data_IF_311434603221
#
_entry.id   IF_311434603221
#
_cell.length_a   1.000
_cell.length_b   1.000
_cell.length_c   1.000
_cell.angle_alpha   90.00
_cell.angle_beta   90.00
_cell.angle_gamma   90.00
#
_symmetry.space_group_name_H-M   'P 1'
#
loop_
_entity.id
_entity.type
_entity.pdbx_description
1 polymer ?
#
# COMPACT_ATOMS: atom_id res chain seq x y z
N UNK A 1 8.73 -7.14 18.50
CA UNK A 1 7.51 -6.58 18.46
C UNK A 1 7.30 -5.15 17.35
N UNK A 2 6.33 -5.38 16.59
CA UNK A 2 6.24 -4.12 15.53
C UNK A 2 5.17 -3.27 16.11
N UNK A 3 5.57 -2.05 15.95
CA UNK A 3 4.58 -1.16 17.05
C UNK A 3 4.47 0.17 16.00
N UNK A 4 5.45 0.31 15.08
CA UNK A 4 4.98 1.64 14.17
C UNK A 4 4.97 0.97 12.69
N UNK A 5 3.92 1.21 11.98
CA UNK A 5 3.72 0.83 10.64
C UNK A 5 3.72 1.96 9.58
N UNK A 6 4.47 1.76 8.55
CA UNK A 6 4.14 2.95 7.50
C UNK A 6 3.42 1.97 6.16
N UNK A 7 2.58 2.42 5.71
CA UNK A 7 1.87 1.94 3.99
C UNK A 7 1.73 3.49 3.79
N UNK A 8 2.33 3.18 2.14
CA UNK A 8 2.38 3.69 1.19
C UNK A 8 2.50 3.26 -0.25
N UNK A 9 1.42 4.31 -1.22
CA UNK A 9 1.55 3.83 -2.64
C UNK A 9 2.44 4.77 -2.96
N UNK A 10 3.65 4.22 -4.02
CA UNK A 10 4.80 5.05 -3.58
C UNK A 10 4.67 5.38 -5.46
N UNK A 11 3.36 5.06 -6.45
CA UNK A 11 3.30 5.15 -7.41
C UNK A 11 4.02 5.30 -8.42
N UNK A 12 5.18 4.31 -8.45
CA UNK A 12 6.05 3.53 -8.86
C UNK A 12 7.23 4.61 -9.06
N UNK A 13 7.53 5.12 -8.15
CA UNK A 13 8.47 6.42 -7.47
C UNK A 13 8.94 6.79 -9.50
N UNK A 14 7.32 7.39 -9.62
CA UNK A 14 7.42 8.35 -11.03
C UNK A 14 7.58 9.75 -10.57
N UNK A 15 7.56 10.23 -9.53
CA UNK A 15 7.59 11.74 -9.50
C UNK A 15 6.20 12.57 -9.72
N UNK A 16 5.12 12.05 -9.62
CA UNK A 16 4.16 12.68 -9.51
C UNK A 16 2.82 12.75 -8.80
N UNK A 17 3.07 14.46 -8.37
CA UNK A 17 2.19 14.79 -7.07
C UNK A 17 0.93 14.66 -7.24
N UNK A 18 -0.02 14.45 -7.84
CA UNK A 18 -0.75 14.61 -8.68
C UNK A 18 -1.76 16.00 -9.12
N UNK A 19 -0.89 17.32 -9.03
CA UNK A 19 -1.18 18.51 -9.66
C UNK A 19 -1.55 18.14 -11.18
N UNK A 20 -2.45 19.01 -11.52
CA UNK A 20 -2.89 19.12 -12.85
C UNK A 20 -1.14 19.48 -13.50
N UNK A 21 -0.16 20.13 -13.24
CA UNK A 21 0.84 20.55 -13.57
C UNK A 21 1.98 19.80 -13.70
N UNK A 22 1.97 18.64 -12.50
CA UNK A 22 3.04 17.96 -12.31
C UNK A 22 2.44 16.58 -13.33
N UNK A 23 1.16 16.66 -13.90
CA UNK A 23 0.37 15.03 -14.95
C UNK A 23 1.20 15.76 -16.18
N UNK A 24 0.97 17.22 -16.69
CA UNK A 24 1.25 17.58 -17.54
C UNK A 24 2.50 17.61 -18.25
N UNK A 25 3.49 18.35 -16.97
CA UNK A 25 4.94 18.23 -16.86
C UNK A 25 5.74 16.68 -17.69
N UNK A 26 4.68 15.60 -16.57
CA UNK A 26 5.34 14.61 -16.01
C UNK A 26 4.95 13.36 -16.97
N UNK A 27 4.08 13.52 -17.96
CA UNK A 27 3.12 12.89 -18.43
C UNK A 27 3.98 11.59 -18.97
N UNK A 28 5.29 12.21 -19.69
CA UNK A 28 6.08 10.70 -20.35
C UNK A 28 6.39 9.87 -19.16
N UNK A 29 6.54 10.24 -17.75
CA UNK A 29 6.81 9.09 -16.69
C UNK A 29 5.68 7.89 -16.41
N UNK A 30 4.66 8.41 -17.19
CA UNK A 30 3.87 7.02 -17.07
C UNK A 30 3.96 5.59 -18.11
N UNK A 31 5.01 6.15 -19.15
CA UNK A 31 5.56 5.18 -19.55
C UNK A 31 7.03 4.61 -19.23
N UNK A 32 7.62 5.63 -19.32
CA UNK A 32 9.21 5.85 -18.84
C UNK A 32 9.90 6.48 -17.87
N UNK A 33 10.37 6.03 -16.89
CA UNK A 33 10.69 6.74 -15.60
C UNK A 33 12.18 6.23 -15.50
N UNK A 34 13.28 7.35 -15.56
CA UNK A 34 14.92 7.16 -15.71
C UNK A 34 15.18 6.77 -14.52
N UNK A 35 16.10 5.89 -14.13
CA UNK A 35 16.54 5.79 -12.68
C UNK A 35 16.98 7.37 -11.93
N UNK A 36 17.75 8.05 -12.44
CA UNK A 36 17.71 9.17 -11.50
C UNK A 36 16.24 10.01 -10.91
N UNK A 37 15.39 9.94 -11.84
CA UNK A 37 14.48 10.60 -11.26
C UNK A 37 13.96 9.67 -9.89
N UNK A 38 13.80 8.28 -10.36
CA UNK A 38 13.49 7.07 -9.30
C UNK A 38 14.42 6.98 -8.30
N UNK A 39 15.30 7.25 -8.06
CA UNK A 39 16.05 7.62 -6.73
C UNK A 39 16.29 8.80 -6.52
N UNK A 40 15.76 9.89 -6.65
CA UNK A 40 15.56 11.07 -6.03
C UNK A 40 14.12 10.84 -5.33
N UNK A 41 13.18 10.23 -5.97
CA UNK A 41 11.79 9.69 -5.23
C UNK A 41 11.77 8.70 -4.05
N UNK A 42 12.94 8.34 -4.44
CA UNK A 42 12.99 6.97 -3.10
C UNK A 42 14.27 7.60 -2.34
N UNK A 43 14.86 8.54 -2.48
CA UNK A 43 15.38 9.23 -1.50
C UNK A 43 14.70 10.05 -0.64
N UNK A 44 13.65 10.58 -1.24
CA UNK A 44 12.50 11.37 -0.76
C UNK A 44 11.44 10.72 0.43
N UNK A 45 11.56 9.40 -0.04
CA UNK A 45 10.80 8.26 0.63
C UNK A 45 11.52 8.15 1.83
N UNK A 46 13.08 7.61 1.71
CA UNK A 46 13.85 6.82 2.88
C UNK A 46 14.12 8.41 3.92
N UNK A 47 13.77 9.52 3.37
CA UNK A 47 13.58 10.63 4.53
C UNK A 47 12.15 10.49 5.29
N UNK A 48 11.66 10.22 4.78
CA UNK A 48 10.17 9.58 5.44
C UNK A 48 10.71 9.01 6.69
N UNK A 49 11.08 7.83 6.11
CA UNK A 49 11.02 6.70 6.67
C UNK A 49 12.41 6.55 7.88
N UNK A 50 13.14 7.72 7.63
CA UNK A 50 14.42 7.70 8.50
C UNK A 50 13.85 8.81 9.75
N UNK A 51 12.80 9.87 9.49
CA UNK A 51 12.11 10.50 10.32
C UNK A 51 10.96 10.19 11.01
N UNK A 52 10.16 9.19 10.48
CA UNK A 52 9.01 8.25 11.43
C UNK A 52 9.48 7.27 12.15
N UNK A 53 10.68 7.14 12.14
CA UNK A 53 11.75 5.18 12.27
C UNK A 53 10.16 4.48 11.91
N UNK A 54 9.75 3.91 10.98
CA UNK A 54 8.66 2.83 11.84
C UNK A 54 9.39 1.23 11.79
N UNK A 55 8.81 0.79 12.09
CA UNK A 55 9.10 -1.07 12.48
C UNK A 55 9.65 -1.55 10.64
N UNK A 56 8.24 -1.50 10.24
CA UNK A 56 7.71 -2.21 8.98
C UNK A 56 7.13 -0.93 7.82
N UNK A 57 7.63 -0.80 6.96
CA UNK A 57 6.99 -0.03 5.70
C UNK A 57 6.59 -0.91 4.49
N UNK A 58 4.93 -1.05 4.55
CA UNK A 58 4.33 -1.91 3.63
C UNK A 58 3.97 -0.73 1.89
N UNK A 59 4.51 -1.30 0.91
CA UNK A 59 4.33 -0.49 -0.08
C UNK A 59 3.74 -1.22 -1.19
N UNK A 60 2.91 -0.20 -2.26
CA UNK A 60 2.13 -0.54 -3.07
C UNK A 60 2.63 0.31 -4.67
N UNK A 61 2.04 -0.37 -5.24
CA UNK A 61 3.04 0.48 -6.56
C UNK A 61 4.29 0.57 -6.66
N UNK A 62 4.93 -0.25 -6.48
CA UNK A 62 6.81 -0.33 -6.06
C UNK A 62 7.16 -0.96 -7.54
N UNK A 63 7.97 -0.84 -8.41
CA UNK A 63 8.58 -1.83 -9.15
C UNK A 63 9.93 -2.63 -8.81
N UNK A 64 9.58 -4.07 -9.30
CA UNK A 64 10.92 -4.79 -8.93
C UNK A 64 12.53 -4.76 -10.28
N UNK A 65 11.83 -3.74 -11.14
CA UNK A 65 12.87 -3.70 -12.15
C UNK A 65 12.48 -3.88 -13.60
N UNK A 66 11.19 -3.55 -13.92
CA UNK A 66 10.48 -3.29 -15.23
C UNK A 66 11.75 -1.98 -16.38
N UNK A 67 10.64 -2.19 -17.74
CA UNK A 67 11.52 -1.25 -18.96
C UNK A 67 11.12 0.34 -17.89
N UNK A 68 9.54 0.12 -17.46
CA UNK A 68 9.19 1.77 -17.00
C UNK A 68 10.01 2.36 -15.81
N UNK A 69 10.96 1.32 -15.05
CA UNK A 69 11.88 1.75 -14.17
C UNK A 69 13.34 2.11 -14.76
N UNK A 70 13.56 1.92 -16.00
CA UNK A 70 14.72 1.76 -16.38
C UNK A 70 15.39 0.36 -16.04
N UNK A 71 14.79 -0.58 -15.53
CA UNK A 71 15.25 -1.88 -14.90
C UNK A 71 15.74 -1.85 -13.27
N UNK A 72 15.54 -0.51 -12.87
CA UNK A 72 15.75 0.10 -11.38
C UNK A 72 14.24 -1.01 -10.19
N UNK A 73 15.49 -1.97 -9.58
CA UNK A 73 14.56 -2.60 -8.35
C UNK A 73 14.56 -1.35 -7.60
N UNK A 74 13.51 -0.76 -6.93
CA UNK A 74 12.98 0.09 -6.00
C UNK A 74 13.35 -0.56 -4.55
N UNK A 75 12.96 -1.97 -4.63
CA UNK A 75 13.10 -2.57 -3.09
C UNK A 75 14.41 -2.03 -2.46
N UNK A 76 15.52 -2.64 -3.72
CA UNK A 76 16.93 -2.81 -3.08
C UNK A 76 16.91 -1.40 -3.23
N UNK A 77 16.81 -0.21 -3.48
CA UNK A 77 17.31 0.97 -3.40
C UNK A 77 16.49 1.83 -2.06
N UNK A 78 15.46 0.98 -1.72
CA UNK A 78 14.77 1.33 0.14
C UNK A 78 15.53 0.04 1.24
N UNK A 79 15.86 -0.91 0.93
CA UNK A 79 17.13 -1.46 1.85
C UNK A 79 18.12 -0.64 1.74
N UNK A 80 18.47 -1.35 3.28
CA UNK A 80 20.09 -0.73 4.27
C UNK A 80 19.84 -1.77 5.10
N UNK A 81 20.69 -1.70 6.03
CA UNK A 81 21.42 -2.37 7.59
C UNK A 81 20.00 -2.59 8.64
N UNK A 82 19.23 -1.67 8.65
CA UNK A 82 18.48 -1.01 9.34
C UNK A 82 17.02 -2.06 8.87
N UNK A 83 16.98 -1.66 7.67
CA UNK A 83 15.70 -2.53 7.07
C UNK A 83 16.24 -3.78 6.30
N UNK A 84 16.73 -4.16 6.56
CA UNK A 84 17.37 -5.79 5.88
C UNK A 84 16.19 -6.69 5.58
N UNK A 85 15.04 -6.88 6.51
CA UNK A 85 14.15 -7.90 5.65
C UNK A 85 13.64 -7.21 4.71
N UNK A 86 12.93 -8.00 4.30
CA UNK A 86 11.97 -7.62 2.97
C UNK A 86 11.72 -8.70 2.34
N UNK A 87 10.15 -8.39 1.53
CA UNK A 87 10.29 -9.31 0.19
C UNK A 87 9.18 -8.63 -1.06
N UNK A 88 9.43 -8.56 -2.42
CA UNK A 88 8.82 -7.76 -3.18
C UNK A 88 8.26 -9.13 -3.98
N UNK A 89 6.93 -8.80 -4.43
CA UNK A 89 5.86 -9.94 -5.30
C UNK A 89 5.22 -9.12 -6.07
N UNK A 90 5.11 -9.66 -7.35
CA UNK A 90 4.18 -9.00 -8.30
C UNK A 90 2.56 -8.94 -8.27
N UNK A 91 1.74 -8.00 -8.35
CA UNK A 91 0.83 -7.61 -7.59
C UNK A 91 -0.40 -8.59 -8.56
N UNK A 92 -0.04 -8.56 -9.85
CA UNK A 92 -0.74 -9.34 -10.60
C UNK A 92 -1.12 -11.00 -10.28
N UNK A 93 -0.18 -11.51 -9.38
CA UNK A 93 -0.06 -12.99 -8.67
C UNK A 93 0.84 -13.66 -9.87
N UNK A 94 1.83 -14.88 -9.30
CA UNK A 94 3.03 -15.36 -10.14
C UNK A 94 2.55 -15.86 -11.63
N UNK A 95 1.48 -16.60 -11.80
CA UNK A 95 1.60 -16.34 -13.10
C UNK A 95 0.60 -15.77 -14.28
N UNK A 96 0.34 -14.65 -13.51
CA UNK A 96 -0.63 -13.53 -14.47
C UNK A 96 -0.09 -13.52 -16.14
N UNK A 97 -0.34 -13.28 -17.02
CA UNK A 97 0.29 -13.14 -18.78
C UNK A 97 0.20 -11.59 -18.40
N UNK A 98 0.00 -10.74 -17.62
CA UNK A 98 0.12 -9.06 -17.56
C UNK A 98 1.62 -9.08 -17.18
N UNK A 99 1.93 -9.79 -16.33
CA UNK A 99 3.35 -10.39 -15.30
C UNK A 99 4.33 -10.39 -16.41
N UNK A 100 4.23 -10.90 -17.67
CA UNK A 100 4.98 -11.10 -18.85
C UNK A 100 5.41 -10.13 -19.47
N UNK A 101 4.55 -8.43 -19.26
CA UNK A 101 4.41 -7.38 -20.22
C UNK A 101 5.22 -6.70 -20.00
N UNK A 102 6.56 -6.79 -20.99
CA UNK A 102 8.03 -5.57 -20.59
C UNK A 102 6.94 -4.49 -19.53
N UNK A 103 6.12 -3.70 -19.95
CA UNK A 103 5.85 -2.89 -18.81
C UNK A 103 5.33 -2.53 -17.95
N UNK A 104 4.55 -4.19 -17.21
CA UNK A 104 4.21 -4.53 -16.47
C UNK A 104 4.71 -5.46 -15.60
N UNK A 105 6.29 -6.14 -15.77
CA UNK A 105 6.27 -6.99 -15.83
C UNK A 105 7.23 -6.70 -14.23
N UNK A 106 7.27 -5.97 -13.77
CA UNK A 106 8.00 -5.44 -12.48
C UNK A 106 6.86 -4.80 -11.53
N UNK A 107 5.44 -4.32 -11.84
CA UNK A 107 4.22 -3.92 -10.68
C UNK A 107 4.31 -4.75 -9.51
N UNK A 108 4.77 -4.11 -8.78
CA UNK A 108 5.03 -5.09 -7.35
C UNK A 108 4.11 -4.63 -6.29
N UNK A 109 3.91 -4.76 -5.31
CA UNK A 109 4.10 -4.82 -3.80
C UNK A 109 5.11 -5.13 -2.50
N UNK A 110 5.39 -4.94 -1.62
CA UNK A 110 6.64 -5.63 -0.80
C UNK A 110 6.37 -4.73 0.52
N UNK A 111 7.54 -5.27 1.18
CA UNK A 111 7.73 -4.39 2.08
C UNK A 111 8.95 -4.74 3.05
N UNK A 112 9.70 -3.57 3.89
CA UNK A 112 11.15 -3.56 4.36
C UNK A 112 10.67 -3.55 5.83
N UNK A 113 11.00 -4.30 6.56
CA UNK A 113 11.32 -4.44 7.67
C UNK A 113 12.55 -4.33 8.72
N UNK A 114 12.67 -4.09 10.09
CA UNK A 114 13.72 -3.75 10.64
C UNK A 114 14.02 -5.11 11.45
N UNK A 115 12.80 -6.32 11.98
CA UNK A 115 13.20 -7.44 12.18
C UNK A 115 12.63 -8.44 10.84
N UNK A 116 13.09 -9.72 11.28
CA UNK A 116 12.11 -11.08 10.96
C UNK A 116 10.35 -11.01 11.22
N UNK A 117 9.55 -11.11 10.16
CA UNK A 117 8.22 -10.97 10.30
C UNK A 117 7.89 -12.39 9.55
N UNK A 118 7.30 -13.08 9.86
CA UNK A 118 6.00 -14.01 9.31
C UNK A 118 5.09 -13.63 8.64
N UNK A 119 5.15 -13.74 7.63
CA UNK A 119 4.11 -13.51 6.18
C UNK A 119 3.71 -14.54 5.66
N UNK A 120 2.34 -14.07 4.80
CA UNK A 120 1.92 -15.02 3.39
C UNK A 120 1.82 -14.27 2.80
N UNK A 121 1.85 -15.23 1.20
CA UNK A 121 1.04 -13.85 -0.07
C UNK A 121 -0.07 -14.91 -0.04
N UNK A 122 -1.30 -14.19 0.36
CA UNK A 122 -2.46 -14.51 -1.03
C UNK A 122 -2.74 -13.90 -2.02
N UNK A 123 -4.18 -14.22 -2.15
CA UNK A 123 -4.10 -13.89 -4.13
C UNK A 123 -5.85 -13.60 -4.09
N UNK A 124 -6.35 -12.40 -4.20
CA UNK A 124 -7.91 -12.37 -5.10
C UNK A 124 -8.23 -13.33 -5.94
N UNK A 125 -9.04 -13.58 -5.95
CA UNK A 125 -9.46 -14.53 -7.12
C UNK A 125 -9.95 -13.28 -8.07
N UNK A 126 -10.71 -12.05 -8.20
CA UNK A 126 -10.56 -11.31 -9.23
C UNK A 126 -10.40 -9.97 -9.25
N UNK A 127 -9.58 -9.66 -10.50
CA UNK A 127 -9.61 -8.78 -10.64
C UNK A 127 -8.21 -8.77 -11.12
N UNK A 128 -7.45 -7.92 -11.86
CA UNK A 128 -5.73 -8.30 -11.60
C UNK A 128 -5.00 -7.37 -10.94
N UNK A 129 -5.41 -6.64 -9.55
CA UNK A 129 -4.65 -6.55 -8.44
C UNK A 129 -5.39 -7.63 -7.78
N UNK A 130 -4.21 -8.35 -7.18
CA UNK A 130 -3.84 -9.81 -6.65
C UNK A 130 -3.70 -10.23 -5.44
N UNK A 131 -2.80 -9.47 -5.53
CA UNK A 131 -1.41 -9.98 -4.18
C UNK A 131 -2.11 -9.12 -2.87
N UNK A 132 -2.19 -9.93 -1.63
CA UNK A 132 -2.59 -9.47 -0.38
C UNK A 132 -1.68 -10.20 0.58
N UNK A 133 -0.89 -8.97 1.42
CA UNK A 133 0.06 -10.09 2.29
C UNK A 133 -0.36 -9.86 3.41
N UNK A 134 -0.13 -11.41 4.03
CA UNK A 134 -1.11 -11.41 5.58
C UNK A 134 0.19 -11.80 6.32
N UNK A 135 0.60 -10.99 7.48
CA UNK A 135 1.67 -10.46 8.39
C UNK A 135 1.27 -11.14 9.88
N UNK A 136 2.12 -11.67 10.51
CA UNK A 136 2.13 -12.00 11.68
C UNK A 136 2.75 -10.40 12.75
N UNK A 137 2.29 -9.33 13.44
CA UNK A 137 2.76 -8.64 14.42
C UNK A 137 3.74 -9.16 15.56
N UNK A 138 2.59 -9.74 16.04
CA UNK A 138 2.56 -10.58 17.62
C UNK A 138 1.69 -12.17 17.42
N UNK A 139 1.54 -12.80 18.58
CA UNK A 139 0.89 -13.75 18.40
C UNK A 139 -0.46 -13.32 18.50
N UNK A 140 -0.99 -12.14 18.82
CA UNK A 140 -2.45 -11.93 19.01
C UNK A 140 -2.79 -10.84 17.62
N UNK A 141 -1.77 -10.35 16.66
CA UNK A 141 -2.28 -9.04 16.07
C UNK A 141 -1.68 -9.38 14.30
N UNK A 142 -2.55 -9.78 13.52
CA UNK A 142 -2.42 -9.80 12.19
C UNK A 142 -2.57 -8.16 11.14
N UNK A 143 -1.53 -8.41 10.45
CA UNK A 143 -1.61 -7.30 9.43
C UNK A 143 -2.12 -7.86 8.05
N UNK A 144 -2.74 -7.37 7.43
CA UNK A 144 -3.07 -7.29 5.96
C UNK A 144 -2.88 -5.66 5.52
N UNK A 145 -1.79 -6.00 4.19
CA UNK A 145 -2.08 -4.85 3.08
C UNK A 145 -2.73 -5.70 1.66
N UNK A 146 -2.91 -4.46 0.99
CA UNK A 146 -3.00 -5.12 -0.24
C UNK A 146 -3.66 -3.61 -1.02
N UNK A 147 -3.80 -3.62 -2.46
CA UNK A 147 -4.16 -2.96 -3.67
C UNK A 147 -5.52 -3.30 -4.32
N UNK A 148 -6.63 -2.88 -3.73
CA UNK A 148 -7.73 -2.96 -4.58
C UNK A 148 -7.82 -2.23 -6.11
N UNK A 149 -8.79 -2.96 -6.97
CA UNK A 149 -9.55 -2.50 -8.11
C UNK A 149 -10.03 -1.45 -8.20
N UNK A 150 -9.49 -0.79 -9.26
CA UNK A 150 -10.56 0.79 -9.71
C UNK A 150 -11.76 0.31 -10.13
N UNK A 151 -11.93 -1.03 -10.26
CA UNK A 151 -13.16 -1.05 -11.09
C UNK A 151 -14.28 -1.77 -9.91
N UNK A 152 -15.39 -1.00 -9.70
CA UNK A 152 -16.33 -1.05 -8.52
C UNK A 152 -16.44 -2.39 -8.14
N UNK A 153 -17.11 -3.22 -9.45
CA UNK A 153 -17.54 -4.18 -9.26
C UNK A 153 -16.65 -5.59 -8.80
N UNK A 154 -15.86 -5.71 -9.70
CA UNK A 154 -14.36 -5.93 -9.13
C UNK A 154 -13.70 -6.65 -7.29
N UNK A 155 -14.10 -4.85 -6.92
CA UNK A 155 -13.93 -4.24 -5.48
C UNK A 155 -14.80 -4.81 -4.43
N UNK A 156 -15.94 -5.21 -4.77
CA UNK A 156 -16.85 -5.78 -3.97
C UNK A 156 -16.47 -7.10 -3.93
N UNK A 157 -16.47 -7.97 -5.34
CA UNK A 157 -16.19 -9.22 -5.17
C UNK A 157 -14.31 -9.31 -4.07
N UNK A 158 -13.35 -8.70 -4.01
CA UNK A 158 -12.62 -8.53 -3.02
C UNK A 158 -12.72 -8.00 -1.57
N UNK A 159 -13.81 -6.96 -1.74
CA UNK A 159 -13.93 -6.96 -0.23
C UNK A 159 -14.92 -8.23 0.12
N UNK A 160 -15.66 -9.46 -0.61
CA UNK A 160 -16.07 -10.38 0.03
C UNK A 160 -14.81 -11.65 0.38
N UNK A 161 -14.10 -11.51 -0.42
CA UNK A 161 -12.92 -12.09 -0.24
C UNK A 161 -12.16 -11.99 1.13
N UNK A 162 -12.26 -10.75 1.08
CA UNK A 162 -11.55 -9.97 2.51
C UNK A 162 -12.30 -10.62 3.87
N UNK A 163 -13.49 -10.97 3.84
CA UNK A 163 -14.55 -10.92 4.68
C UNK A 163 -14.29 -12.20 4.96
N UNK A 164 -13.82 -13.68 3.66
CA UNK A 164 -13.74 -14.98 4.67
C UNK A 164 -12.37 -15.05 4.48
N UNK A 165 -11.18 -14.65 4.64
CA UNK A 165 -9.84 -14.14 5.08
C UNK A 165 -10.27 -13.79 6.31
N UNK A 166 -10.74 -13.00 7.09
CA UNK A 166 -10.73 -12.29 7.98
C UNK A 166 -11.66 -13.39 8.95
N UNK A 167 -12.30 -13.58 8.52
CA UNK A 167 -13.06 -14.98 9.39
C UNK A 167 -12.57 -16.24 9.78
N UNK A 168 -11.08 -16.21 9.35
CA UNK A 168 -10.46 -17.30 9.80
C UNK A 168 -8.86 -17.23 10.66
N UNK A 169 -9.25 -15.70 11.20
CA UNK A 169 -8.58 -14.90 12.11
C UNK A 169 -9.48 -14.98 13.71
N UNK A 170 -8.12 -15.67 14.06
CA UNK A 170 -8.90 -15.54 15.60
C UNK A 170 -8.41 -14.60 16.87
N UNK A 171 -7.75 -13.15 16.25
CA UNK A 171 -6.74 -12.42 16.97
C UNK A 171 -7.41 -11.54 16.41
N UNK A 172 -6.83 -10.48 16.93
CA UNK A 172 -6.81 -8.58 16.41
C UNK A 172 -6.54 -8.38 14.84
N UNK A 173 -6.72 -7.80 14.17
CA UNK A 173 -6.35 -7.69 12.94
C UNK A 173 -6.54 -6.14 12.20
N UNK A 174 -5.64 -5.93 11.81
CA UNK A 174 -5.03 -4.53 10.97
C UNK A 174 -5.61 -4.64 9.28
N UNK A 175 -5.99 -3.91 8.86
CA UNK A 175 -6.12 -3.68 7.40
C UNK A 175 -5.57 -2.81 6.38
N UNK A 176 -4.66 -2.44 6.01
CA UNK A 176 -3.91 -1.20 5.20
C UNK A 176 -4.36 -1.63 3.82
N UNK A 177 -4.60 -0.52 3.01
CA UNK A 177 -4.86 -0.95 1.76
C UNK A 177 -4.92 0.58 1.42
N UNK A 178 -4.57 0.51 -0.31
CA UNK A 178 -5.44 1.37 -1.14
C UNK A 178 -6.47 0.87 -1.78
N UNK A 179 -7.83 1.63 -1.23
CA UNK A 179 -9.05 0.65 -1.18
C UNK A 179 -10.17 1.76 -2.62
N UNK A 180 -8.88 2.69 -3.09
CA UNK A 180 -9.66 3.23 -4.46
C UNK A 180 -11.59 3.09 -4.72
N UNK A 181 -11.65 3.96 -3.51
CA UNK A 181 -13.31 4.00 -3.32
C UNK A 181 -13.58 5.22 -3.44
N UNK A 182 -13.19 5.57 -5.01
CA UNK A 182 -13.25 6.77 -5.50
C UNK A 182 -14.79 7.45 -5.44
N UNK A 183 -15.90 6.71 -5.14
CA UNK A 183 -17.15 7.75 -4.48
C UNK A 183 -17.59 7.71 -2.85
N UNK A 184 -16.37 7.66 -1.85
CA UNK A 184 -16.52 7.82 -0.55
C UNK A 184 -16.50 6.39 -0.18
N UNK A 185 -16.07 6.71 1.50
CA UNK A 185 -16.76 5.73 2.45
C UNK A 185 -18.16 4.74 2.34
N UNK A 186 -19.18 5.60 1.39
CA UNK A 186 -20.19 4.57 1.57
C UNK A 186 -20.12 3.39 0.59
N UNK A 187 -18.81 3.33 -0.25
CA UNK A 187 -18.61 2.02 -1.03
C UNK A 187 -18.02 1.15 -0.09
N UNK A 188 -17.37 1.33 1.35
CA UNK A 188 -17.09 0.66 2.25
C UNK A 188 -18.19 -0.33 3.00
N UNK A 189 -18.98 0.26 2.99
CA UNK A 189 -20.42 -0.06 3.90
C UNK A 189 -20.38 -1.46 3.93
N UNK A 190 -20.64 -2.25 2.55
CA UNK A 190 -20.49 -3.76 2.66
C UNK A 190 -19.72 -4.83 3.32
N UNK A 191 -18.21 -4.28 3.09
CA UNK A 191 -17.02 -4.63 4.33
C UNK A 191 -17.25 -4.39 5.43
N UNK A 192 -17.48 -3.39 5.57
CA UNK A 192 -17.45 -2.89 7.45
C UNK A 192 -18.96 -3.53 8.09
N UNK A 193 -19.66 -3.81 7.10
CA UNK A 193 -21.11 -4.36 7.92
C UNK A 193 -21.21 -6.18 8.06
N UNK A 194 -20.14 -6.64 7.41
CA UNK A 194 -19.94 -7.75 6.95
C UNK A 194 -19.04 -8.25 7.87
N UNK A 195 -17.75 -7.38 8.13
CA UNK A 195 -16.64 -8.02 8.38
C UNK A 195 -16.40 -7.26 9.93
N UNK A 196 -17.56 -6.62 10.82
CA UNK A 196 -17.27 -5.31 11.89
C UNK A 196 -16.24 -4.64 12.03
N UNK A 197 -15.23 -4.64 11.06
CA UNK A 197 -14.22 -3.84 10.99
C UNK A 197 -14.64 -1.73 11.28
N UNK A 198 -13.94 -1.32 12.05
CA UNK A 198 -13.86 -0.46 12.18
C UNK A 198 -12.76 0.44 11.86
N UNK A 199 -13.51 1.81 10.87
CA UNK A 199 -11.74 2.90 9.90
C UNK A 199 -11.69 3.85 10.97
N UNK A 200 -10.40 3.86 10.69
CA UNK A 200 -9.31 4.74 11.45
C UNK A 200 -9.59 6.31 10.95
N UNK A 201 -9.74 6.37 9.65
CA UNK A 201 -9.39 7.85 8.50
C UNK A 201 -10.46 8.43 8.90
N UNK A 202 -10.54 9.57 9.18
CA UNK A 202 -11.53 10.64 9.01
C UNK A 202 -11.64 10.77 7.48
N UNK A 203 -12.77 11.78 7.42
CA UNK A 203 -13.20 11.76 5.74
C UNK A 203 -12.66 13.59 5.19
N UNK A 204 -11.83 14.38 6.72
CA UNK A 204 -11.38 15.52 5.73
C UNK A 204 -9.57 15.38 5.95
N UNK A 205 -9.33 13.80 5.90
CA UNK A 205 -8.01 13.53 6.08
C UNK A 205 -7.72 13.15 4.66
N UNK A 206 -7.60 13.64 3.85
CA UNK A 206 -6.98 13.42 2.16
C UNK A 206 -6.04 12.35 2.01
N UNK A 207 -6.08 11.80 1.54
CA UNK A 207 -4.98 10.37 1.07
C UNK A 207 -4.77 10.18 -0.43
N UNK A 208 -5.35 10.98 -0.76
CA UNK A 208 -5.30 11.38 -2.84
C UNK A 208 -5.38 12.49 -3.03
N UNK A 209 -4.76 12.86 -4.05
CA UNK A 209 -4.87 14.04 -5.09
C UNK A 209 -4.90 14.13 -6.48
N UNK A 210 -5.88 14.14 -7.31
CA UNK A 210 -5.63 14.21 -8.64
C UNK A 210 -6.17 15.66 -9.36
N UNK A 211 -5.48 16.13 -9.62
CA UNK A 211 -5.46 17.85 -10.46
C UNK A 211 -6.18 18.86 -9.21
N UNK A 212 -7.67 18.92 -8.73
CA UNK A 212 -8.09 19.84 -7.82
C UNK A 212 -8.90 18.95 -6.97
N UNK A 213 -9.39 17.46 -7.01
CA UNK A 213 -9.75 17.01 -6.29
C UNK A 213 -9.15 15.98 -5.17
N UNK A 214 -9.25 16.39 -4.09
CA UNK A 214 -8.84 15.66 -2.64
C UNK A 214 -9.87 14.57 -2.14
N UNK A 215 -9.11 13.54 -1.99
CA UNK A 215 -10.17 12.12 -1.80
C UNK A 215 -9.26 11.47 -0.73
N UNK A 216 -9.94 10.13 0.10
CA UNK A 216 -9.12 9.50 1.06
C UNK A 216 -9.63 7.96 0.34
N UNK A 217 -8.18 7.12 -0.23
CA UNK A 217 -8.52 6.04 -1.17
C UNK A 217 -7.31 4.73 -0.27
N UNK A 218 -6.51 5.65 0.87
CA UNK A 218 -5.54 4.99 1.50
C UNK A 218 -6.06 5.08 2.86
N UNK A 219 -5.97 3.63 3.70
CA UNK A 219 -7.12 3.67 4.78
C UNK A 219 -6.36 2.42 5.59
N UNK A 220 -6.73 2.73 7.09
CA UNK A 220 -6.52 1.26 7.76
C UNK A 220 -8.18 1.82 8.78
N UNK A 221 -8.51 -0.01 8.62
CA UNK A 221 -9.62 -0.58 9.23
C UNK A 221 -8.69 -1.72 10.58
N UNK A 222 -9.47 -1.88 11.13
CA UNK A 222 -9.16 -2.89 12.09
C UNK A 222 -10.40 -3.40 13.37
N UNK A 223 -10.12 -4.32 13.54
CA UNK A 223 -10.93 -5.14 14.69
C UNK A 223 -11.27 -4.45 15.74
N UNK A 224 -12.13 -4.51 16.38
CA UNK A 224 -12.89 -3.29 17.25
C UNK A 224 -12.25 -3.65 18.66
N UNK A 225 -11.24 -4.83 19.09
CA UNK A 225 -11.12 -4.76 20.09
C UNK A 225 -9.23 -3.69 20.20
N UNK A 226 -8.47 -3.66 18.76
CA UNK A 226 -7.47 -2.94 19.15
C UNK A 226 -7.94 -1.72 18.54
N UNK A 227 -8.80 -1.24 18.32
CA UNK A 227 -9.11 0.12 17.51
C UNK A 227 -8.54 1.33 18.32
N UNK A 228 -8.99 1.08 19.97
CA UNK A 228 -8.27 2.35 20.48
C UNK A 228 -6.83 2.61 20.85
N UNK A 229 -5.99 1.20 20.69
CA UNK A 229 -4.77 1.57 20.60
C UNK A 229 -3.92 1.88 19.43
N UNK A 230 -4.92 2.24 18.34
CA UNK A 230 -4.20 2.51 17.41
C UNK A 230 -4.49 4.01 16.90
N UNK A 231 -3.25 4.63 16.74
CA UNK A 231 -3.17 6.41 16.04
C UNK A 231 -2.76 6.15 15.01
N UNK A 232 -3.35 6.99 13.85
CA UNK A 232 -3.24 6.88 12.63
C UNK A 232 -2.83 8.62 12.30
N UNK A 233 -1.94 8.85 11.62
CA UNK A 233 -1.19 10.36 11.12
C UNK A 233 -1.02 10.19 9.69
N UNK A 234 -1.64 10.77 8.33
CA UNK A 234 -1.29 11.18 7.35
C UNK A 234 -0.08 12.19 7.13
N UNK A 235 0.81 11.57 5.93
CA UNK A 235 2.07 11.77 6.18
C UNK A 235 1.65 12.25 4.12
N UNK A 236 2.24 13.28 4.57
CA UNK A 236 2.40 14.07 2.70
C UNK A 236 3.57 12.93 2.00
N UNK A 237 3.24 13.07 0.91
CA UNK A 237 4.50 12.79 0.02
C UNK A 237 4.62 13.37 -1.12
N UNK A 238 5.77 14.39 -1.36
CA UNK A 238 5.32 15.83 -2.28
C UNK A 238 6.00 14.96 -3.83
N UNK A 239 5.84 13.49 -3.92
CA UNK A 239 6.69 12.96 -5.21
C UNK A 239 5.61 11.96 -5.42
N UNK A 240 4.29 11.42 -4.82
CA UNK A 240 3.59 10.54 -5.25
C UNK A 240 1.90 11.72 -5.57
N UNK A 241 0.91 11.09 -6.09
CA UNK A 241 -0.52 11.83 -5.49
C UNK A 241 -1.01 11.13 -4.46
N UNK A 242 -0.78 10.39 -3.90
CA UNK A 242 -1.16 9.98 -2.49
C UNK A 242 -0.24 10.37 -1.82
N UNK A 243 -0.53 10.52 -0.15
CA UNK A 243 -0.05 10.00 0.84
C UNK A 243 0.40 9.25 1.68
N UNK A 244 1.37 9.08 2.61
CA UNK A 244 1.53 7.49 3.45
C UNK A 244 0.76 7.86 4.83
N UNK A 245 0.21 6.53 5.12
CA UNK A 245 -0.51 5.86 6.39
C UNK A 245 0.70 5.86 7.44
N UNK A 246 0.71 6.30 8.25
CA UNK A 246 2.17 6.38 9.70
C UNK A 246 0.81 5.74 10.60
N UNK A 247 1.00 4.15 10.97
CA UNK A 247 0.40 3.53 12.44
C UNK A 247 1.56 3.35 13.28
N UNK A 248 0.55 3.71 14.45
CA UNK A 248 0.86 3.53 15.85
C UNK A 248 0.33 2.65 16.68
N UNK A 249 0.92 1.34 17.23
CA UNK A 249 0.44 0.26 17.63
C UNK A 249 0.85 0.88 19.37
N UNK A 250 0.06 1.20 20.09
CA UNK A 250 -0.09 1.51 21.59
C UNK A 250 0.15 0.02 22.51
N UNK A 251 0.64 0.31 23.79
CA UNK A 251 0.44 -0.82 24.34
C UNK A 251 -0.44 -1.25 25.33
#
# INVERSE_FOLDING_TARGET
MIQKILFSNIGYAKGIDGSLFGHLRYFHRHFYSGAPTQRKVLQQLRNIIHDETPDLCCFVEIDSGSFQSAGLNQMHELTDDHYSYYDISHKYGENSLVSRLPMHGGNSNGFISKSEIKFEKLSFRYGTKRLIYRMNLDQDTVLYFAHFSLNRKVRIQQFREVHDLLAQESGEVILLADFNILHGFSELNPLLIDTGLKLLNREEEHTFTFHRQSKVLDLCLCTPGIHDRLDLKIIPQPYSDHAALLVDIRK
#
